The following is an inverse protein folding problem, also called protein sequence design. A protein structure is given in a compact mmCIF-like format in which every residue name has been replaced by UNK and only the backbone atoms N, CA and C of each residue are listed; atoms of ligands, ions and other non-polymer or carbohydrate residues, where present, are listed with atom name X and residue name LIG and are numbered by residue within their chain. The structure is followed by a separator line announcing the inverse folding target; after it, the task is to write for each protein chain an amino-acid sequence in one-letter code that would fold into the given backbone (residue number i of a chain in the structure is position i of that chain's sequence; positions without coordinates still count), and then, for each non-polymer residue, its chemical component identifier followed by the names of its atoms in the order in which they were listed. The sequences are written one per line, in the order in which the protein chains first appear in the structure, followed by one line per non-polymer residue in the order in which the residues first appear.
data_IF_101039869292
#
_entry.id   IF_101039869292
#
_cell.length_a   1.000
_cell.length_b   1.000
_cell.length_c   1.000
_cell.angle_alpha   90.00
_cell.angle_beta   90.00
_cell.angle_gamma   90.00
#
_symmetry.space_group_name_H-M   'P 1'
#
loop_
_entity.id
_entity.type
_entity.pdbx_description
1 polymer ?
#
# COMPACT_ATOMS: atom_id res chain seq x y z
N UNK A 1 -2.27 28.64 3.63
CA UNK A 1 -3.54 27.57 3.38
C UNK A 1 -3.47 26.63 3.31
N UNK A 2 -3.90 25.51 4.09
CA UNK A 2 -4.60 24.10 4.84
C UNK A 2 -5.48 24.15 3.83
N UNK A 3 -5.29 22.96 2.43
CA UNK A 3 -6.33 21.80 2.61
C UNK A 3 -5.34 20.50 2.66
N UNK A 4 -5.92 20.32 4.08
CA UNK A 4 -5.51 18.81 4.56
C UNK A 4 -7.19 18.02 4.47
N UNK A 5 -7.09 17.76 2.82
CA UNK A 5 -8.44 17.09 2.15
C UNK A 5 -8.88 15.93 3.51
N UNK A 6 -9.67 15.85 4.37
CA UNK A 6 -9.99 14.84 5.70
C UNK A 6 -10.77 13.44 3.98
N UNK A 7 -9.30 13.10 4.06
CA UNK A 7 -9.35 11.68 3.00
C UNK A 7 -10.60 10.05 3.67
N UNK A 8 -11.49 10.37 3.17
CA UNK A 8 -12.44 9.09 3.58
C UNK A 8 -12.04 8.30 4.14
N UNK A 9 -12.60 7.37 5.25
CA UNK A 9 -11.90 6.74 6.09
C UNK A 9 -11.56 5.02 5.31
N UNK A 10 -11.92 4.60 4.14
CA UNK A 10 -11.78 4.01 3.05
C UNK A 10 -10.63 3.76 2.47
N UNK A 11 -10.00 5.50 2.09
CA UNK A 11 -8.83 5.65 1.63
C UNK A 11 -7.62 5.85 2.45
N UNK A 12 -7.99 5.89 3.70
CA UNK A 12 -7.30 5.88 4.96
C UNK A 12 -6.56 4.38 5.20
N UNK A 13 -7.63 3.22 5.46
CA UNK A 13 -7.63 1.95 5.47
C UNK A 13 -6.26 1.54 4.43
N UNK A 14 -7.04 1.61 3.24
CA UNK A 14 -6.40 1.05 1.78
C UNK A 14 -4.28 1.40 2.13
N UNK A 15 -4.50 2.96 2.21
CA UNK A 15 -3.11 3.34 2.55
C UNK A 15 -2.17 2.77 3.69
N UNK A 16 -2.83 2.45 4.54
CA UNK A 16 -2.19 1.86 5.93
C UNK A 16 -1.75 -0.43 5.17
N UNK A 17 -2.56 0.00 4.70
CA UNK A 17 -2.37 -1.54 3.73
C UNK A 17 -1.05 -1.64 3.02
N UNK A 18 -0.84 -0.51 2.28
CA UNK A 18 0.33 -0.62 1.38
C UNK A 18 1.21 0.04 2.38
N UNK A 19 1.50 0.67 3.18
CA UNK A 19 2.58 1.05 4.08
C UNK A 19 3.46 -0.01 4.38
N UNK A 20 2.17 -1.10 5.40
CA UNK A 20 2.23 -1.89 5.91
C UNK A 20 3.02 -3.05 4.94
N UNK A 21 2.21 -3.13 4.19
CA UNK A 21 3.07 -4.58 3.05
C UNK A 21 4.54 -4.11 2.72
N UNK A 22 4.69 -2.83 2.22
CA UNK A 22 5.52 -2.25 2.06
C UNK A 22 6.51 -2.52 3.22
N UNK A 23 6.69 -2.32 4.64
CA UNK A 23 7.48 -2.65 5.34
C UNK A 23 7.63 -3.86 5.45
N UNK A 24 6.86 -4.90 5.69
CA UNK A 24 7.44 -6.12 5.80
C UNK A 24 7.76 -6.93 4.18
N UNK A 25 7.69 -6.21 3.43
CA UNK A 25 8.34 -6.41 1.95
C UNK A 25 9.93 -6.59 2.15
N UNK A 26 10.00 -5.28 2.57
CA UNK A 26 11.43 -4.83 3.03
C UNK A 26 11.86 -5.19 4.05
N UNK A 27 11.27 -5.86 5.10
CA UNK A 27 12.07 -6.81 6.52
C UNK A 27 12.38 -8.00 5.89
N UNK A 28 11.43 -8.70 5.41
CA UNK A 28 11.04 -10.04 5.16
C UNK A 28 11.57 -10.58 3.83
N UNK A 29 11.16 -9.82 2.77
CA UNK A 29 10.82 -10.60 1.66
C UNK A 29 9.73 -10.66 1.16
N UNK A 30 9.00 -10.21 0.27
CA UNK A 30 7.91 -10.35 -0.60
C UNK A 30 7.40 -12.08 -0.78
N UNK A 31 8.07 -13.10 -1.04
CA UNK A 31 7.62 -14.46 -0.97
C UNK A 31 7.60 -14.61 0.36
N UNK A 32 8.07 -14.13 1.51
CA UNK A 32 7.47 -14.52 2.94
C UNK A 32 6.46 -13.72 4.06
N UNK A 33 5.67 -12.69 3.01
CA UNK A 33 4.53 -12.34 3.17
C UNK A 33 3.54 -12.49 2.76
N UNK A 34 2.65 -12.61 3.46
CA UNK A 34 0.75 -13.43 3.37
C UNK A 34 -0.29 -12.42 3.56
N UNK A 35 -0.87 -11.82 3.08
CA UNK A 35 -1.92 -11.11 2.99
C UNK A 35 -3.09 -11.71 4.39
N UNK A 36 -2.77 -12.21 4.77
CA UNK A 36 -2.97 -12.81 6.47
C UNK A 36 -2.24 -12.12 7.12
N UNK A 37 -0.67 -12.31 7.25
CA UNK A 37 0.04 -11.60 8.17
C UNK A 37 0.36 -10.42 8.25
N UNK A 38 -0.21 -9.56 6.75
CA UNK A 38 -0.26 -7.91 6.36
C UNK A 38 -1.99 -7.45 7.47
N UNK A 39 -2.71 -8.00 7.59
CA UNK A 39 -4.17 -7.97 8.37
C UNK A 39 -3.85 -8.20 9.48
N UNK A 40 -3.00 -8.94 10.27
CA UNK A 40 -2.65 -9.45 11.52
C UNK A 40 -2.20 -7.95 11.99
N UNK A 41 -0.64 -7.97 11.90
CA UNK A 41 -0.02 -6.88 11.68
C UNK A 41 -0.80 -5.37 11.97
N UNK A 42 -1.71 -5.26 11.06
CA UNK A 42 -2.59 -3.63 11.03
C UNK A 42 -3.55 -3.92 12.06
N UNK A 43 -3.95 -5.36 12.77
CA UNK A 43 -4.86 -5.02 13.57
C UNK A 43 -6.19 -5.51 12.51
N UNK A 44 -6.73 -6.01 11.72
CA UNK A 44 -8.12 -5.69 10.61
C UNK A 44 -8.05 -7.15 10.57
N UNK A 45 -9.46 -7.23 10.03
CA UNK A 45 -10.09 -8.97 9.71
C UNK A 45 -9.23 -9.02 8.18
N UNK A 46 -9.24 -10.16 7.73
CA UNK A 46 -8.47 -10.91 6.42
C UNK A 46 -9.76 -10.47 5.74
N UNK A 47 -11.01 -10.14 5.65
CA UNK A 47 -12.38 -9.88 4.98
C UNK A 47 -11.97 -8.60 4.56
N UNK A 48 -11.51 -7.39 5.84
CA UNK A 48 -11.17 -6.12 5.59
C UNK A 48 -10.52 -5.99 4.71
N UNK A 49 -8.75 -6.62 4.50
CA UNK A 49 -7.82 -6.34 3.52
C UNK A 49 -8.25 -6.74 2.18
N UNK A 50 -9.23 -8.32 2.22
CA UNK A 50 -9.57 -8.72 0.82
C UNK A 50 -10.65 -7.67 0.29
N UNK A 51 -11.45 -6.97 0.97
CA UNK A 51 -12.37 -5.80 0.47
C UNK A 51 -11.49 -4.46 -0.30
N UNK A 52 -10.15 -4.43 0.20
CA UNK A 52 -9.17 -3.78 -0.30
C UNK A 52 -8.02 -4.49 -1.92
N UNK A 53 -8.30 -5.22 -1.46
CA UNK A 53 -7.07 -5.78 -2.19
C UNK A 53 -7.50 -7.35 -2.53
N UNK A 54 -8.08 -8.10 -3.34
CA UNK A 54 -8.08 -9.39 -3.12
C UNK A 54 -7.27 -10.53 -3.54
N UNK A 55 -5.87 -10.26 -3.77
CA UNK A 55 -5.52 -10.74 -3.93
C UNK A 55 -3.66 -9.79 -3.65
N UNK A 56 -2.52 -10.70 -3.58
CA UNK A 56 -1.12 -10.44 -2.89
C UNK A 56 -0.55 -9.38 -3.83
N UNK A 57 -0.73 -9.79 -5.45
CA UNK A 57 -0.02 -9.12 -6.66
C UNK A 57 -0.68 -8.21 -6.45
N UNK A 58 -2.17 -7.59 -6.63
CA UNK A 58 -2.54 -6.30 -6.55
C UNK A 58 -2.24 -5.03 -5.65
N UNK A 59 -1.70 -5.73 -4.46
CA UNK A 59 -0.54 -4.93 -3.69
C UNK A 59 0.88 -4.89 -4.20
N UNK A 60 1.28 -5.96 -4.69
CA UNK A 60 2.97 -5.21 -5.25
C UNK A 60 3.05 -4.69 -6.99
N UNK A 61 1.35 -4.58 -7.24
CA UNK A 61 1.01 -3.65 -7.78
C UNK A 61 1.29 -2.44 -8.12
N UNK A 62 0.60 -2.19 -6.84
CA UNK A 62 0.06 -0.73 -6.16
C UNK A 62 0.93 0.00 -5.72
N UNK A 63 1.99 -1.01 -5.24
CA UNK A 63 3.64 -0.17 -4.79
C UNK A 63 4.30 0.21 -5.77
N UNK A 64 4.55 -0.72 -6.83
CA UNK A 64 5.12 -0.56 -8.03
C UNK A 64 4.32 0.83 -8.73
N UNK A 65 3.15 0.97 -8.68
CA UNK A 65 2.55 2.16 -9.22
C UNK A 65 2.96 3.01 -8.39
N UNK A 66 2.84 3.60 -7.08
CA UNK A 66 3.33 4.16 -6.11
C UNK A 66 4.56 4.60 -6.46
N UNK A 67 5.74 3.74 -6.47
CA UNK A 67 6.95 3.45 -6.63
C UNK A 67 7.23 4.41 -7.96
N UNK A 68 6.73 4.11 -9.19
CA UNK A 68 7.14 4.52 -10.59
C UNK A 68 6.29 6.16 -10.46
N UNK A 69 5.45 6.24 -9.48
CA UNK A 69 4.88 7.85 -9.75
C UNK A 69 6.14 8.51 -9.04
N UNK A 70 6.31 8.40 -7.77
CA UNK A 70 6.99 8.82 -7.27
C UNK A 70 8.49 9.34 -7.40
N UNK A 71 9.14 7.67 -8.76
CA UNK A 71 10.58 8.30 -9.15
C UNK A 71 10.45 9.34 -10.07
N UNK A 72 9.26 9.19 -11.01
CA UNK A 72 8.91 10.03 -11.89
C UNK A 72 8.73 11.90 -11.52
N UNK A 73 8.36 12.07 -10.97
CA UNK A 73 8.55 13.10 -9.65
C UNK A 73 9.29 13.47 -9.39
N UNK A 74 10.51 12.66 -9.42
CA UNK A 74 12.42 12.98 -9.24
C UNK A 74 12.72 13.13 -10.36
N UNK A 75 12.45 12.98 -11.48
CA UNK A 75 13.67 13.02 -12.76
C UNK A 75 12.62 14.57 -13.40
N UNK A 76 13.65 15.10 -14.67
CA UNK A 76 13.10 16.62 -15.05
C UNK A 76 11.95 16.39 -16.25
N UNK A 77 11.56 16.51 -16.48
CA UNK A 77 10.70 16.91 -17.36
C UNK A 77 11.14 16.50 -18.37
N UNK A 78 10.53 15.60 -19.97
CA UNK A 78 11.49 15.03 -20.77
C UNK A 78 10.77 16.86 -21.74
N UNK A 79 11.84 17.35 -21.99
CA UNK A 79 11.30 18.39 -23.06
C UNK A 79 10.61 17.98 -24.23
#
# INVERSE_FOLDING_TARGET
MSNRQKSEPGRRTRQRILDTTLALYNERGEARVSTSLIAAELGISAGNLHYHFRHKDLLSAALLVRFVSEFAALLPPKG
#
